data_IF_806591276593
#
_entry.id   IF_806591276593
#
_cell.length_a   1.000
_cell.length_b   1.000
_cell.length_c   1.000
_cell.angle_alpha   90.00
_cell.angle_beta   90.00
_cell.angle_gamma   90.00
#
_symmetry.space_group_name_H-M   'P 1'
#
loop_
_entity.id
_entity.type
_entity.pdbx_description
1 polymer ?
#
# COMPACT_ATOMS: atom_id res chain seq x y z
N UNK A 1 8.24 -20.57 -3.40
CA UNK A 1 6.95 -20.74 -1.85
C UNK A 1 7.40 -20.19 -0.69
N UNK A 2 8.67 -20.41 -0.24
CA UNK A 2 8.95 -19.41 1.31
C UNK A 2 9.01 -18.36 1.25
N UNK A 3 8.96 -17.14 0.47
CA UNK A 3 8.86 -15.59 -0.06
C UNK A 3 7.26 -15.57 0.31
N UNK A 4 6.45 -16.14 -0.66
CA UNK A 4 5.04 -16.10 -0.35
C UNK A 4 4.37 -16.05 0.98
N UNK A 5 4.78 -17.27 1.97
CA UNK A 5 4.39 -17.20 3.22
C UNK A 5 4.63 -16.15 4.11
N UNK A 6 6.10 -15.85 3.70
CA UNK A 6 6.66 -14.45 3.98
C UNK A 6 5.71 -13.34 4.31
N UNK A 7 5.44 -12.87 2.66
CA UNK A 7 4.63 -11.35 2.90
C UNK A 7 2.91 -11.44 3.22
N UNK A 8 2.23 -13.15 2.92
CA UNK A 8 1.27 -13.22 3.77
C UNK A 8 0.95 -12.95 5.37
N UNK A 9 2.32 -13.74 5.74
CA UNK A 9 3.06 -13.14 7.72
C UNK A 9 2.24 -11.73 7.82
N UNK A 10 3.99 -11.14 6.95
CA UNK A 10 3.77 -9.42 7.23
C UNK A 10 2.41 -8.69 7.04
N UNK A 11 1.47 -8.78 5.71
CA UNK A 11 0.05 -8.72 5.91
C UNK A 11 -0.69 -9.20 7.18
N UNK A 12 -0.96 -10.42 7.64
CA UNK A 12 -1.75 -10.33 8.09
C UNK A 12 -1.00 -9.87 10.06
N UNK A 13 0.37 -9.29 10.46
CA UNK A 13 0.72 -8.85 11.38
C UNK A 13 0.16 -7.10 11.07
N UNK A 14 0.02 -6.75 9.74
CA UNK A 14 0.14 -5.03 9.50
C UNK A 14 -1.64 -4.95 9.41
N UNK A 15 -2.47 -6.21 9.13
CA UNK A 15 -4.17 -5.66 9.16
C UNK A 15 -4.25 -5.78 10.91
N UNK A 16 -3.80 -6.62 11.85
CA UNK A 16 -3.54 -6.85 12.92
C UNK A 16 -3.36 -5.10 13.97
N UNK A 17 -2.16 -4.85 13.07
CA UNK A 17 -1.52 -3.57 13.55
C UNK A 17 -2.66 -2.51 13.14
N UNK A 18 -2.79 -2.17 12.08
CA UNK A 18 -4.10 -1.61 11.59
C UNK A 18 -5.19 -1.42 12.08
N UNK A 19 -6.09 -2.39 12.41
CA UNK A 19 -6.87 -2.89 13.36
C UNK A 19 -7.00 -2.06 14.99
N UNK A 20 -5.92 -2.42 15.43
CA UNK A 20 -5.89 -2.38 16.70
C UNK A 20 -4.98 -1.20 17.06
N UNK A 21 -4.26 -0.91 16.66
CA UNK A 21 -2.71 -0.42 17.59
C UNK A 21 -2.92 1.15 16.76
N UNK A 22 -2.97 1.15 15.35
CA UNK A 22 -3.19 2.47 14.80
C UNK A 22 -4.64 3.31 14.78
N UNK A 23 -5.69 2.49 15.53
CA UNK A 23 -6.41 3.68 15.51
C UNK A 23 -6.58 4.06 17.38
N UNK A 24 -5.40 3.82 17.82
CA UNK A 24 -5.27 4.17 19.60
C UNK A 24 -4.33 5.29 19.34
N UNK A 25 -3.03 5.06 18.42
CA UNK A 25 -1.72 5.49 18.70
C UNK A 25 -2.19 6.95 17.89
N UNK A 26 -2.33 6.69 16.37
CA UNK A 26 -2.81 8.05 15.57
C UNK A 26 -3.84 8.88 16.33
N UNK A 27 -3.62 9.70 15.79
CA UNK A 27 -4.61 11.01 16.21
C UNK A 27 -6.12 10.22 15.32
N UNK A 28 -7.09 10.81 15.79
CA UNK A 28 -8.18 10.32 15.13
C UNK A 28 -8.57 10.51 13.65
N UNK A 29 -8.14 11.76 13.12
CA UNK A 29 -8.04 12.06 12.10
C UNK A 29 -6.90 11.66 11.12
N UNK A 30 -5.76 11.12 11.63
CA UNK A 30 -4.50 10.62 10.24
C UNK A 30 -5.27 8.97 10.16
N UNK A 31 -5.13 8.82 8.81
CA UNK A 31 -4.93 7.56 8.65
C UNK A 31 -3.87 7.05 7.71
N UNK A 32 -3.81 5.90 7.96
CA UNK A 32 -2.56 4.75 8.12
C UNK A 32 -3.25 3.75 7.04
N UNK A 33 -2.84 3.48 5.88
CA UNK A 33 -3.00 2.19 4.96
C UNK A 33 -1.68 1.20 4.74
N UNK A 34 -1.61 0.30 6.04
CA UNK A 34 -0.28 -0.26 5.59
C UNK A 34 -0.61 -1.38 4.44
N UNK A 35 -1.86 -1.82 4.38
CA UNK A 35 -1.93 -2.75 3.44
C UNK A 35 -1.53 -2.27 2.14
N UNK A 36 -1.95 -1.12 1.43
CA UNK A 36 -1.46 0.22 0.16
C UNK A 36 -0.04 -0.17 0.39
N UNK A 37 0.73 0.39 1.52
CA UNK A 37 2.38 0.62 1.71
C UNK A 37 2.84 -0.76 1.32
N UNK A 38 2.23 -2.02 1.61
CA UNK A 38 2.59 -3.39 1.63
C UNK A 38 2.55 -4.00 0.40
N UNK A 39 1.33 -3.40 -0.62
CA UNK A 39 1.12 -3.46 -2.07
C UNK A 39 2.03 -2.75 -3.06
N UNK A 40 2.38 -1.56 -2.35
CA UNK A 40 3.21 -0.87 -3.48
C UNK A 40 4.67 -1.38 -3.15
N UNK A 41 4.78 -1.66 -2.16
CA UNK A 41 6.46 -2.46 -1.84
C UNK A 41 6.25 -3.51 -3.02
N UNK A 42 5.55 -4.85 -2.41
CA UNK A 42 5.36 -5.96 -3.29
C UNK A 42 5.68 -6.14 -4.12
N UNK A 43 4.80 -5.15 -5.02
CA UNK A 43 4.58 -4.70 -6.53
C UNK A 43 6.30 -4.18 -7.22
N UNK A 44 6.57 -3.32 -6.77
CA UNK A 44 7.82 -2.67 -6.83
C UNK A 44 8.81 -3.72 -6.91
N UNK A 45 9.03 -4.97 -6.16
CA UNK A 45 9.85 -5.88 -5.61
C UNK A 45 9.80 -7.12 -6.93
N UNK A 46 8.45 -7.39 -7.21
CA UNK A 46 8.43 -8.82 -7.37
C UNK A 46 7.53 -8.59 -9.20
N UNK A 47 7.35 -7.41 -9.39
CA UNK A 47 6.96 -6.93 -10.72
C UNK A 47 5.53 -6.96 -10.83
N UNK A 48 5.05 -6.06 -11.90
CA UNK A 48 3.35 -5.63 -12.16
C UNK A 48 2.55 -7.14 -12.29
N UNK A 49 2.66 -8.15 -12.87
CA UNK A 49 2.23 -9.22 -12.78
C UNK A 49 1.68 -9.73 -10.95
N UNK A 50 2.92 -10.03 -10.28
CA UNK A 50 2.82 -10.64 -9.40
C UNK A 50 1.81 -9.30 -8.13
N UNK A 51 2.53 -8.32 -8.43
CA UNK A 51 2.32 -6.58 -7.52
C UNK A 51 0.32 -7.14 -7.84
N UNK A 52 -0.40 -7.16 -9.03
CA UNK A 52 -1.69 -7.06 -9.27
C UNK A 52 -2.19 -8.12 -8.96
N UNK A 53 -2.30 -9.56 -8.66
CA UNK A 53 -2.79 -10.87 -8.08
C UNK A 53 -2.46 -10.11 -6.51
N UNK A 54 -1.33 -10.15 -5.90
CA UNK A 54 -1.27 -9.43 -4.63
C UNK A 54 -1.94 -8.38 -4.03
N UNK A 55 -2.43 -7.44 -4.92
CA UNK A 55 -2.88 -6.20 -4.52
C UNK A 55 -4.78 -6.75 -4.42
N UNK A 56 -4.73 -7.60 -5.25
CA UNK A 56 -6.38 -8.11 -5.71
C UNK A 56 -6.70 -8.85 -4.20
N UNK A 57 -5.65 -9.59 -3.70
CA UNK A 57 -5.95 -10.74 -2.46
C UNK A 57 -6.16 -9.54 -1.16
N UNK A 58 -5.06 -9.04 -1.14
CA UNK A 58 -5.38 -7.56 0.16
C UNK A 58 -5.83 -6.60 -0.09
N UNK A 59 -6.54 -6.41 -1.64
CA UNK A 59 -7.75 -5.70 -1.68
C UNK A 59 -9.15 -6.39 -0.93
N UNK A 60 -9.16 -7.95 -1.27
CA UNK A 60 -10.35 -8.46 -0.96
C UNK A 60 -10.23 -8.81 0.74
N UNK A 61 -9.12 -8.75 1.32
CA UNK A 61 -9.16 -8.77 2.76
C UNK A 61 -9.60 -7.20 3.36
N UNK A 62 -9.12 -6.40 2.80
CA UNK A 62 -9.56 -5.05 2.91
C UNK A 62 -11.29 -4.85 3.16
N UNK A 63 -11.66 -5.23 1.76
CA UNK A 63 -12.76 -5.04 1.69
C UNK A 63 -13.98 -5.53 2.89
N UNK A 64 -13.52 -7.17 3.62
CA UNK A 64 -14.20 -7.52 3.94
C UNK A 64 -14.06 -6.82 5.61
N UNK A 65 -12.95 -5.62 6.15
CA UNK A 65 -13.14 -5.48 7.16
C UNK A 65 -13.08 -3.73 6.84
N UNK A 66 -12.82 -3.39 6.15
CA UNK A 66 -13.03 -1.35 5.94
C UNK A 66 -14.22 -0.77 6.13
N UNK A 67 -15.41 -1.63 5.28
CA UNK A 67 -16.70 -1.20 5.45
C UNK A 67 -17.05 -0.29 3.89
N UNK A 68 -15.73 -0.31 3.07
CA UNK A 68 -16.22 0.27 1.95
C UNK A 68 -16.75 -0.66 1.25
N UNK A 69 -17.65 0.16 -0.06
CA UNK A 69 -18.19 -0.67 -1.31
C UNK A 69 -17.28 -1.96 -1.64
N UNK A 70 -18.17 -3.30 -1.61
CA UNK A 70 -17.39 -3.86 -1.82
C UNK A 70 -17.01 -4.46 -3.07
N UNK A 71 -15.79 -4.83 -3.28
CA UNK A 71 -15.22 -4.56 -4.83
C UNK A 71 -14.01 -3.44 -4.80
N UNK A 72 -14.78 -2.89 -4.28
CA UNK A 72 -13.61 -1.12 -4.81
C UNK A 72 -12.14 -1.33 -4.39
N UNK A 73 -11.91 -2.04 -2.85
CA UNK A 73 -10.67 -2.20 -2.22
C UNK A 73 -10.09 -2.87 -3.60
N UNK A 74 -10.73 -4.20 -4.18
CA UNK A 74 -10.06 -5.09 -4.71
C UNK A 74 -9.54 -4.71 -5.89
N UNK A 75 -10.12 -3.19 -6.96
CA UNK A 75 -9.85 -3.14 -7.89
C UNK A 75 -8.52 -1.83 -7.77
N UNK A 76 -8.78 -0.88 -6.52
CA UNK A 76 -7.43 -0.05 -5.67
C UNK A 76 -6.57 -0.55 -5.73
N UNK A 77 -6.26 -1.45 -4.88
CA UNK A 77 -4.84 -2.15 -4.59
C UNK A 77 -4.36 -2.97 -5.38
N UNK A 78 -5.25 -3.78 -6.32
CA UNK A 78 -4.94 -4.45 -7.57
C UNK A 78 -4.43 -3.63 -8.92
N UNK A 79 -4.69 -2.16 -8.95
CA UNK A 79 -4.10 -1.08 -9.48
C UNK A 79 -2.96 -0.78 -9.09
N UNK A 80 -3.00 -0.53 -8.14
CA UNK A 80 -2.14 0.01 -7.51
C UNK A 80 -0.85 -0.96 -7.13
N UNK A 81 -1.01 -2.13 -6.80
CA UNK A 81 0.53 -3.42 -7.39
C UNK A 81 0.46 -3.65 -8.85
N UNK A 82 -0.38 -3.08 -9.59
CA UNK A 82 0.30 -3.20 -10.99
C UNK A 82 1.01 -1.68 -11.33
N UNK A 83 0.58 -0.83 -10.73
CA UNK A 83 1.57 0.05 -11.18
C UNK A 83 2.78 0.41 -10.67
N UNK A 84 2.86 -0.11 -9.50
CA UNK A 84 3.90 0.33 -8.92
C UNK A 84 5.34 -1.08 -9.34
N UNK A 85 4.39 -2.10 -9.46
CA UNK A 85 5.24 -3.36 -10.56
C UNK A 85 5.63 -2.99 -11.87
N UNK A 86 5.14 -2.12 -12.52
CA UNK A 86 5.52 -1.37 -14.15
C UNK A 86 6.53 -0.52 -13.50
N UNK A 87 6.69 0.16 -12.65
CA UNK A 87 8.21 0.78 -12.36
C UNK A 87 9.19 -0.30 -11.74
N UNK A 88 9.22 -1.28 -11.67
CA UNK A 88 10.27 -2.44 -11.31
C UNK A 88 11.49 -2.48 -12.23
N UNK A 89 11.87 -2.33 -13.16
CA UNK A 89 12.55 -2.82 -14.81
C UNK A 89 13.20 -1.11 -14.09
N UNK A 90 12.53 0.49 -13.85
CA UNK A 90 13.44 1.36 -13.65
C UNK A 90 13.79 1.18 -12.18
N UNK A 91 12.90 0.40 -10.88
CA UNK A 91 13.87 0.35 -9.30
C UNK A 91 14.93 -0.45 -9.59
N UNK A 92 15.38 -1.12 -10.53
CA UNK A 92 16.37 -2.19 -10.47
C UNK A 92 17.75 -1.29 -11.04
N UNK A 93 17.15 -0.08 -11.69
CA UNK A 93 18.70 0.74 -12.09
C UNK A 93 18.50 1.95 -11.17
N UNK A 94 17.61 2.75 -10.69
CA UNK A 94 17.42 3.64 -9.63
C UNK A 94 16.79 3.12 -8.36
N UNK A 95 17.33 2.88 -7.58
CA UNK A 95 16.83 2.12 -5.94
C UNK A 95 16.50 2.85 -5.79
N UNK A 96 17.01 4.42 -5.23
CA UNK A 96 16.50 5.10 -4.40
C UNK A 96 15.22 6.04 -4.91
N UNK A 97 14.90 6.87 -6.55
CA UNK A 97 14.29 7.72 -6.59
C UNK A 97 12.62 6.99 -6.72
N UNK A 98 12.57 6.08 -7.37
CA UNK A 98 11.79 5.13 -7.77
C UNK A 98 11.11 4.71 -6.61
N UNK A 99 11.38 4.56 -5.76
CA UNK A 99 10.51 3.69 -4.36
C UNK A 99 9.60 5.15 -4.08
N UNK A 100 10.18 6.20 -3.72
CA UNK A 100 9.93 7.58 -3.37
C UNK A 100 8.60 8.48 -4.30
N UNK A 101 8.76 7.75 -5.72
CA UNK A 101 7.85 8.22 -6.56
C UNK A 101 6.61 7.17 -6.78
N UNK A 102 7.18 6.39 -6.47
CA UNK A 102 5.87 5.35 -6.78
C UNK A 102 4.67 5.04 -5.48
N UNK A 103 5.88 5.59 -4.13
CA UNK A 103 4.59 6.16 -2.91
C UNK A 103 3.83 7.06 -3.33
N UNK A 104 4.60 8.24 -3.75
CA UNK A 104 3.86 9.48 -3.63
C UNK A 104 3.18 9.60 -4.60
N UNK A 105 3.12 9.06 -6.27
CA UNK A 105 2.13 8.71 -7.19
C UNK A 105 0.72 7.53 -6.82
N UNK A 106 1.24 6.94 -6.06
CA UNK A 106 0.49 5.95 -5.68
C UNK A 106 -0.42 6.03 -4.29
N UNK A 107 0.14 7.14 -3.32
CA UNK A 107 -0.89 7.43 -2.29
C UNK A 107 -2.17 8.43 -2.74
N UNK A 108 -1.54 9.30 -3.10
CA UNK A 108 -2.77 10.57 -4.36
C UNK A 108 -3.27 9.61 -4.74
N UNK A 109 -2.88 8.73 -5.92
CA UNK A 109 -3.96 8.63 -6.91
C UNK A 109 -4.91 7.70 -6.12
N UNK A 110 -4.23 6.70 -4.90
CA UNK A 110 -5.34 5.70 -4.49
C UNK A 110 -6.13 6.75 -3.59
N UNK A 111 -6.12 7.74 -2.85
CA UNK A 111 -6.97 9.10 -1.72
C UNK A 111 -7.43 9.66 -2.86
N UNK A 112 -7.47 10.31 -4.00
CA UNK A 112 -8.54 10.39 -5.25
C UNK A 112 -9.04 9.61 -5.46
N UNK A 113 -8.99 8.23 -5.93
CA UNK A 113 -9.91 7.30 -6.10
C UNK A 113 -11.32 7.75 -5.24
N UNK A 114 -10.30 6.83 -4.05
CA UNK A 114 -11.34 6.67 -2.70
C UNK A 114 -12.20 8.04 -2.78
N UNK A 115 -11.81 8.62 -2.67
CA UNK A 115 -13.03 10.29 -2.63
C UNK A 115 -13.91 10.18 -4.01
N UNK A 116 -13.41 9.72 -4.96
CA UNK A 116 -14.43 9.51 -6.07
C UNK A 116 -15.61 8.39 -6.20
N UNK A 117 -15.16 7.11 -5.58
CA UNK A 117 -15.88 6.06 -4.85
C UNK A 117 -16.57 6.61 -3.92
N UNK A 118 -16.42 7.51 -3.03
CA UNK A 118 -17.61 7.60 -2.35
C UNK A 118 -18.18 8.72 -2.64
N UNK A 119 -17.71 9.70 -3.60
CA UNK A 119 -18.92 10.41 -4.46
C UNK A 119 -19.88 10.19 -5.60
N UNK A 120 -19.26 8.71 -5.41
CA UNK A 120 -19.95 8.01 -6.70
C UNK A 120 -21.40 7.30 -5.68
N UNK A 121 -21.00 6.68 -4.76
CA UNK A 121 -21.79 5.21 -4.07
C UNK A 121 -22.44 6.32 -3.31
N UNK A 122 -22.35 7.42 -2.09
CA UNK A 122 -22.72 8.11 -1.62
C UNK A 122 -23.26 9.78 -1.50
N UNK A 123 -24.27 10.02 -2.61
CA UNK A 123 -23.86 11.48 -3.42
C UNK A 123 -24.31 12.01 -2.05
N UNK A 124 -23.92 12.62 -1.54
CA UNK A 124 -23.87 13.90 -0.61
C UNK A 124 -23.37 14.92 -0.61
N UNK A 125 -23.72 16.61 -0.45
CA UNK A 125 -22.81 17.42 0.03
C UNK A 125 -21.25 17.53 0.20
N UNK A 126 -20.57 16.57 -0.06
CA UNK A 126 -19.37 16.69 0.37
C UNK A 126 -18.46 17.40 0.00
N UNK A 127 -17.98 18.21 0.66
CA UNK A 127 -17.23 19.48 -0.16
C UNK A 127 -15.87 19.15 0.61
N UNK A 128 -14.82 18.65 -0.31
CA UNK A 128 -13.70 18.78 0.89
C UNK A 128 -13.26 20.14 1.43
N UNK A 129 -13.60 20.00 2.37
CA UNK A 129 -13.19 20.80 3.46
C UNK A 129 -12.04 21.90 3.10
N UNK A 130 -10.91 22.72 4.09
CA UNK A 130 -9.75 23.15 4.04
C UNK A 130 -9.21 21.96 4.86
N UNK A 131 -10.07 21.69 5.96
CA UNK A 131 -9.45 20.48 6.97
C UNK A 131 -8.98 19.28 5.89
N UNK A 132 -9.92 18.60 5.40
CA UNK A 132 -9.75 17.68 4.47
C UNK A 132 -8.25 16.99 3.83
N UNK A 133 -7.60 18.27 3.44
CA UNK A 133 -6.52 18.50 2.30
C UNK A 133 -5.38 18.70 3.95
N UNK A 134 -5.55 19.45 4.90
CA UNK A 134 -4.36 18.83 5.76
C UNK A 134 -4.27 17.54 6.39
N UNK A 135 -5.88 16.74 6.63
CA UNK A 135 -5.80 15.27 6.90
C UNK A 135 -5.06 14.65 6.07
N UNK A 136 -5.56 14.84 4.40
CA UNK A 136 -4.30 14.12 3.88
C UNK A 136 -3.07 14.06 3.62
N UNK A 137 -2.52 15.82 3.74
CA UNK A 137 -0.93 15.81 3.99
C UNK A 137 -0.32 15.32 4.93
N UNK A 138 -1.25 15.02 6.39
CA UNK A 138 -1.10 14.78 7.37
C UNK A 138 -0.87 13.22 7.64
N UNK A 139 -1.82 12.67 6.88
CA UNK A 139 -1.50 11.22 6.65
C UNK A 139 -0.67 10.83 5.78
N UNK A 140 0.10 11.78 4.62
CA UNK A 140 1.01 11.50 3.82
C UNK A 140 1.88 11.11 4.24
N UNK A 141 2.26 12.64 5.57
CA UNK A 141 4.11 12.72 6.12
C UNK A 141 3.78 11.40 6.95
N UNK A 142 3.00 11.00 7.49
CA UNK A 142 3.15 9.55 8.31
C UNK A 142 3.26 8.39 7.69
N UNK A 143 2.33 8.01 6.63
CA UNK A 143 2.64 6.69 5.68
C UNK A 143 3.92 6.93 5.03
N UNK A 144 4.24 7.83 4.13
CA UNK A 144 5.36 7.98 3.75
C UNK A 144 6.72 7.65 4.50
N UNK A 145 6.40 8.36 5.76
CA UNK A 145 7.86 7.23 7.00
C UNK A 145 7.53 6.33 7.59
N UNK A 146 6.94 5.58 7.40
CA UNK A 146 6.42 4.20 7.51
C UNK A 146 6.75 3.46 6.26
N UNK A 147 6.38 4.06 5.27
CA UNK A 147 6.77 3.71 3.65
C UNK A 147 8.27 3.45 3.89
N UNK A 148 8.99 4.12 3.84
CA UNK A 148 10.80 4.32 3.97
C UNK A 148 11.03 3.29 4.91
N UNK A 149 10.39 3.31 6.03
CA UNK A 149 11.01 1.82 7.54
C UNK A 149 10.33 0.95 6.79
N UNK A 150 9.37 0.04 6.30
CA UNK A 150 8.85 -0.90 5.64
C UNK A 150 9.71 -1.51 4.27
N UNK A 151 9.95 0.00 3.36
CA UNK A 151 10.89 -0.75 2.19
C UNK A 151 12.27 -1.11 2.53
N UNK A 152 13.01 -0.67 3.47
CA UNK A 152 14.34 -0.96 3.85
C UNK A 152 14.14 -1.87 4.94
N UNK A 153 13.21 -2.04 5.55
CA UNK A 153 13.04 -3.83 6.15
C UNK A 153 13.02 -5.00 5.04
N UNK A 154 12.01 -4.55 4.15
CA UNK A 154 11.80 -5.46 2.61
C UNK A 154 13.21 -5.65 1.99
N UNK A 155 13.50 -4.67 1.60
CA UNK A 155 14.64 -4.34 1.09
C UNK A 155 16.03 -5.54 1.81
N UNK A 156 15.92 -5.17 2.79
CA UNK A 156 16.83 -6.30 3.63
C UNK A 156 16.54 -7.32 3.79
N UNK A 157 15.26 -7.85 3.96
CA UNK A 157 14.82 -9.66 3.91
C UNK A 157 15.05 -10.18 2.55
N UNK A 158 15.27 -9.78 1.62
CA UNK A 158 15.07 -10.09 -0.19
C UNK A 158 16.59 -10.10 0.08
N UNK A 159 17.60 -8.86 0.31
CA UNK A 159 18.87 -9.60 0.30
C UNK A 159 19.30 -10.85 1.22
N UNK A 160 18.86 -10.74 2.17
CA UNK A 160 18.99 -11.95 2.99
C UNK A 160 18.75 -13.83 2.34
N UNK A 161 17.28 -13.44 1.80
CA UNK A 161 16.90 -14.55 0.76
C UNK A 161 17.61 -15.12 0.11
N UNK A 162 18.14 -13.76 -1.02
CA UNK A 162 19.34 -14.32 -2.17
C UNK A 162 20.21 -14.78 -1.87
N UNK A 163 21.28 -13.85 -0.02
CA UNK A 163 22.38 -14.60 0.05
C UNK A 163 21.87 -16.32 0.48
N UNK A 164 20.83 -16.62 0.60
CA UNK A 164 20.61 -17.95 1.10
C UNK A 164 20.04 -18.87 0.00
N UNK A 165 20.70 -18.36 -1.15
CA UNK A 165 19.93 -19.19 -2.15
C UNK A 165 18.66 -19.42 -2.51
N UNK A 166 17.99 -18.81 -2.26
CA UNK A 166 16.24 -19.42 -1.98
C UNK A 166 16.13 -18.54 -3.03
N UNK A 167 16.53 -17.52 -4.04
CA UNK A 167 15.76 -16.63 -5.28
C UNK A 167 17.28 -16.67 -5.82
N UNK A 168 17.01 -17.82 -7.15
CA UNK A 168 18.20 -17.24 -8.47
C UNK A 168 17.49 -16.02 -8.91
N UNK A 169 18.52 -15.39 -9.32
CA UNK A 169 18.42 -13.86 -10.25
C UNK A 169 17.65 -14.13 -11.52
#
# INVERSE_FOLDING_TARGET
MKHRIMWLAILVVALILQMTILPQVMLQTIKVDLMMIIVLAYGLLQGSKEGCLFGMVVGLVADCFFGQPFGFQILLKALMGFLAGRLHGMYLENQAGVPALAFTGGYFAHEIMLFLGYRMFYPGPFFPSGKYWQIIGASFLVSGAVFIGMYYLFRRFLQFEKKIGIIKD
#
